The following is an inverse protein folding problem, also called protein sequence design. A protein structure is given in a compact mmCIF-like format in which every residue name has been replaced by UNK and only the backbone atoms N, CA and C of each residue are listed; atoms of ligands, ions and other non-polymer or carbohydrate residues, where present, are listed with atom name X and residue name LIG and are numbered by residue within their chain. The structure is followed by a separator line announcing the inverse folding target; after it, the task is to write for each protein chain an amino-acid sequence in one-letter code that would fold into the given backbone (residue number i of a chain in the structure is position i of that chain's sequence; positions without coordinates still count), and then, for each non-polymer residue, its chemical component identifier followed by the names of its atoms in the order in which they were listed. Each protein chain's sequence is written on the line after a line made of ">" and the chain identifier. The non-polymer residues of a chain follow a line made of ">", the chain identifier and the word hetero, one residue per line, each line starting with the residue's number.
data_IF_241758758467
#
_entry.id   IF_241758758467
#
_cell.length_a   1.000
_cell.length_b   1.000
_cell.length_c   1.000
_cell.angle_alpha   90.00
_cell.angle_beta   90.00
_cell.angle_gamma   90.00
#
_symmetry.space_group_name_H-M   'P 1'
#
loop_
_entity.id
_entity.type
_entity.pdbx_description
1 polymer ?
#
# COMPACT_ATOMS: atom_id res chain seq x y z
N UNK A 1 -9.65 12.60 1.53
CA UNK A 1 -9.21 13.39 2.54
C UNK A 1 -9.09 15.27 2.08
N UNK A 2 -9.09 15.39 2.98
CA UNK A 2 -8.70 17.31 2.91
C UNK A 2 -7.52 17.51 2.26
N UNK A 3 -7.18 18.57 2.01
CA UNK A 3 -6.16 19.69 2.33
C UNK A 3 -5.54 19.14 3.47
N UNK A 4 -6.55 19.52 4.46
CA UNK A 4 -6.26 19.96 6.00
C UNK A 4 -5.85 18.30 6.58
N UNK A 5 -5.95 17.19 6.10
CA UNK A 5 -5.24 15.80 6.12
C UNK A 5 -4.03 15.64 5.88
N UNK A 6 -3.57 16.38 4.88
CA UNK A 6 -2.02 16.03 4.07
C UNK A 6 -1.68 16.92 5.02
N UNK A 7 -2.30 18.41 5.44
CA UNK A 7 -1.25 19.04 6.24
C UNK A 7 -0.25 18.56 7.49
N UNK A 8 -1.86 17.88 8.15
CA UNK A 8 -1.45 17.41 9.34
C UNK A 8 -0.98 15.95 9.76
N UNK A 9 -0.36 15.55 8.81
CA UNK A 9 0.18 14.06 8.12
C UNK A 9 1.67 14.84 8.17
N UNK A 10 2.37 15.73 7.51
CA UNK A 10 3.62 16.71 8.06
C UNK A 10 4.12 16.55 9.25
N UNK A 11 3.16 17.06 9.91
CA UNK A 11 3.29 17.36 11.71
C UNK A 11 3.10 15.99 12.82
N UNK A 12 3.09 14.71 12.45
CA UNK A 12 2.86 13.41 12.56
C UNK A 12 4.34 13.05 13.49
N UNK A 13 4.30 13.04 14.82
CA UNK A 13 5.51 12.58 15.42
C UNK A 13 6.14 10.67 14.59
N UNK A 14 7.40 10.64 14.93
CA UNK A 14 7.18 9.55 15.10
C UNK A 14 6.39 8.25 15.83
N UNK A 15 6.32 8.73 17.15
CA UNK A 15 5.79 8.14 17.90
C UNK A 15 4.34 7.93 17.18
N UNK A 16 3.64 8.56 16.80
CA UNK A 16 2.68 8.94 16.31
C UNK A 16 2.39 8.28 15.07
N UNK A 17 3.47 7.90 13.98
CA UNK A 17 3.37 7.05 13.02
C UNK A 17 3.63 5.54 13.37
N UNK A 18 4.52 5.28 13.96
CA UNK A 18 4.79 4.06 14.32
C UNK A 18 4.69 3.31 16.34
N UNK A 19 3.69 3.83 16.50
CA UNK A 19 3.71 3.45 18.26
C UNK A 19 4.67 3.75 19.23
N UNK A 20 4.99 3.74 20.17
CA UNK A 20 5.86 3.57 21.40
C UNK A 20 6.79 2.71 21.05
N UNK A 21 8.44 1.81 21.03
CA UNK A 21 8.93 1.30 20.54
C UNK A 21 8.48 -0.16 21.46
N UNK A 22 7.49 0.09 22.69
CA UNK A 22 7.44 -0.63 23.43
C UNK A 22 6.48 -1.89 23.57
N UNK A 23 5.58 -2.15 22.14
CA UNK A 23 5.10 -3.37 21.88
C UNK A 23 5.07 -3.54 20.36
N UNK A 24 5.88 -5.22 20.39
CA UNK A 24 5.30 -5.78 18.86
C UNK A 24 4.62 -5.51 18.09
N UNK A 25 4.35 -5.27 16.63
CA UNK A 25 2.69 -5.31 16.24
C UNK A 25 1.77 -6.15 16.53
N UNK A 26 2.21 -7.54 17.13
CA UNK A 26 1.93 -8.83 17.18
C UNK A 26 0.63 -8.86 18.33
N UNK A 27 0.51 -7.92 19.16
CA UNK A 27 0.01 -8.09 20.80
C UNK A 27 -0.70 -7.35 20.84
N UNK A 28 -1.66 -6.74 19.62
CA UNK A 28 -2.93 -6.04 19.40
C UNK A 28 -3.93 -6.51 18.52
N UNK A 29 -3.89 -7.36 18.27
CA UNK A 29 -4.57 -8.19 16.95
C UNK A 29 -4.46 -9.58 17.33
N UNK A 30 -5.53 -9.93 18.19
CA UNK A 30 -5.90 -11.33 18.88
C UNK A 30 -6.73 -12.28 17.80
N UNK A 31 -6.51 -11.71 16.60
CA UNK A 31 -7.06 -12.39 15.51
C UNK A 31 -6.16 -12.37 14.91
N UNK A 32 -4.85 -12.62 13.99
CA UNK A 32 -4.45 -12.81 12.96
C UNK A 32 -5.81 -13.90 12.07
N UNK A 33 -6.49 -12.95 11.33
CA UNK A 33 -6.89 -13.85 10.25
C UNK A 33 -6.22 -13.36 9.05
N UNK A 34 -6.46 -13.92 7.72
CA UNK A 34 -5.67 -13.57 6.49
C UNK A 34 -5.90 -12.05 6.30
N UNK A 35 -5.10 -11.05 6.07
CA UNK A 35 -5.41 -9.69 5.26
C UNK A 35 -6.00 -9.76 3.80
N UNK A 36 -5.91 -10.90 3.23
CA UNK A 36 -6.59 -10.64 2.27
C UNK A 36 -7.79 -11.36 2.05
N UNK A 37 -8.65 -10.24 1.53
CA UNK A 37 -10.02 -10.34 1.38
C UNK A 37 -10.47 -10.95 -0.51
N UNK A 38 -11.69 -11.07 -0.47
CA UNK A 38 -12.54 -10.82 -1.86
C UNK A 38 -12.30 -11.92 -2.96
N UNK A 39 -12.40 -11.34 -4.20
CA UNK A 39 -13.03 -12.70 -5.22
C UNK A 39 -11.70 -12.95 -5.40
N UNK A 40 -10.51 -12.40 -4.91
CA UNK A 40 -9.33 -13.31 -5.71
C UNK A 40 -9.11 -14.27 -4.80
N UNK A 41 -9.48 -14.51 -3.40
CA UNK A 41 -9.39 -14.97 -2.73
C UNK A 41 -10.55 -16.21 -2.64
N UNK A 42 -11.71 -16.07 -3.08
CA UNK A 42 -12.88 -16.88 -4.16
C UNK A 42 -12.25 -17.76 -5.60
N UNK A 43 -11.43 -17.43 -5.95
CA UNK A 43 -10.89 -17.97 -7.08
C UNK A 43 -10.35 -19.36 -6.42
N UNK A 44 -9.56 -19.52 -5.26
CA UNK A 44 -8.68 -20.60 -4.58
C UNK A 44 -9.74 -22.00 -5.05
N UNK A 45 -10.94 -22.11 -5.16
CA UNK A 45 -11.36 -23.41 -5.59
C UNK A 45 -11.91 -24.13 -6.23
N UNK A 46 -10.62 -23.15 -6.93
CA UNK A 46 -10.33 -24.85 -8.41
C UNK A 46 -9.65 -25.16 -8.53
N UNK A 47 -9.18 -26.54 -8.24
CA UNK A 47 -7.87 -27.16 -8.19
C UNK A 47 -7.11 -27.22 -9.43
N UNK A 48 -6.27 -26.31 -10.02
CA UNK A 48 -5.45 -26.51 -11.39
C UNK A 48 -4.39 -26.39 -10.49
N UNK A 49 -3.13 -27.07 -11.49
CA UNK A 49 -1.54 -27.51 -11.05
C UNK A 49 -1.00 -26.81 -11.73
N UNK A 50 -0.21 -25.59 -11.28
CA UNK A 50 0.63 -24.76 -12.41
C UNK A 50 0.64 -22.88 -11.04
N UNK A 51 1.38 -22.86 -10.18
CA UNK A 51 2.33 -22.48 -10.26
C UNK A 51 2.36 -20.50 -10.19
N UNK A 52 2.88 -19.38 -9.33
CA UNK A 52 3.10 -18.41 -9.08
C UNK A 52 2.35 -17.10 -8.81
N UNK A 53 2.70 -16.38 -7.77
CA UNK A 53 2.25 -14.41 -7.70
C UNK A 53 3.11 -14.01 -6.91
N UNK A 54 3.79 -12.32 -7.15
CA UNK A 54 3.31 -10.98 -6.52
C UNK A 54 3.54 -10.01 -7.06
N UNK A 55 1.72 -9.98 -7.02
CA UNK A 55 1.67 -8.53 -8.23
C UNK A 55 0.34 -8.85 -9.47
N UNK A 56 -0.47 -8.40 -9.67
CA UNK A 56 -1.49 -8.28 -10.90
C UNK A 56 -1.06 -8.37 -11.94
N UNK A 57 -1.04 -9.08 -13.01
CA UNK A 57 -0.67 -9.28 -14.32
C UNK A 57 -1.50 -8.94 -14.84
N UNK A 58 -2.81 -9.47 -15.07
CA UNK A 58 -4.34 -9.32 -15.58
C UNK A 58 -4.12 -7.49 -16.00
N UNK A 59 -4.11 -6.61 -16.82
CA UNK A 59 -4.49 -5.14 -16.82
C UNK A 59 -6.47 -5.31 -16.44
N UNK A 60 -7.39 -5.93 -16.28
CA UNK A 60 -8.41 -5.89 -15.88
C UNK A 60 -8.43 -5.74 -14.33
N UNK A 61 -7.32 -6.23 -13.69
CA UNK A 61 -7.19 -6.49 -12.53
C UNK A 61 -6.23 -4.93 -11.80
N UNK A 62 -5.68 -4.51 -12.72
CA UNK A 62 -4.90 -3.17 -12.64
C UNK A 62 -6.34 -2.04 -12.31
N UNK A 63 -5.46 -0.65 -12.11
CA UNK A 63 -6.41 0.71 -11.66
C UNK A 63 -6.08 1.26 -12.80
N UNK A 64 -6.98 1.81 -13.79
CA UNK A 64 -7.12 2.32 -14.88
C UNK A 64 -6.33 3.77 -14.43
N UNK A 65 -5.61 4.89 -15.59
CA UNK A 65 -4.97 5.95 -15.28
C UNK A 65 -3.93 6.00 -13.95
N UNK A 66 -3.74 4.46 -13.43
CA UNK A 66 -2.91 4.34 -11.99
C UNK A 66 -3.89 5.33 -10.64
N UNK A 67 -5.21 5.60 -11.01
CA UNK A 67 -5.73 6.24 -10.38
C UNK A 67 -7.13 5.27 -9.47
N UNK A 68 -6.61 5.52 -7.78
CA UNK A 68 -7.42 4.30 -7.25
C UNK A 68 -8.67 5.19 -6.57
N UNK A 69 -9.75 5.44 -7.05
CA UNK A 69 -10.91 6.37 -6.34
C UNK A 69 -11.11 5.74 -5.08
N UNK A 70 -11.42 6.40 -3.65
CA UNK A 70 -11.53 5.77 -2.88
C UNK A 70 -12.87 6.87 -2.20
N UNK A 71 -13.47 6.28 -1.24
CA UNK A 71 -14.62 6.45 0.11
C UNK A 71 -13.55 6.28 0.81
N UNK A 72 -14.20 7.40 2.43
CA UNK A 72 -13.50 7.37 3.73
C UNK A 72 -14.68 7.30 4.35
N UNK A 73 -14.56 6.19 5.49
CA UNK A 73 -15.84 6.46 6.53
C UNK A 73 -15.27 7.88 7.13
N UNK A 74 -16.51 8.24 7.42
CA UNK A 74 -16.40 9.23 8.68
C UNK A 74 -16.36 9.29 10.25
N UNK A 75 -16.16 7.36 10.22
CA UNK A 75 -15.60 7.26 11.75
C UNK A 75 -14.10 7.25 12.09
N UNK A 76 -13.70 8.35 10.79
CA UNK A 76 -11.74 8.26 11.08
C UNK A 76 -11.71 9.40 12.08
N UNK A 77 -11.01 9.76 12.72
CA UNK A 77 -10.37 10.61 13.59
C UNK A 77 -9.50 11.51 12.89
N UNK A 78 -9.22 12.67 13.12
CA UNK A 78 -8.71 13.84 12.10
C UNK A 78 -7.24 13.18 12.64
N UNK A 79 -6.78 12.62 13.80
CA UNK A 79 -5.13 11.88 13.89
C UNK A 79 -5.42 10.44 12.62
N UNK A 80 -6.10 9.81 12.71
CA UNK A 80 -6.21 8.65 11.69
C UNK A 80 -6.22 8.67 10.58
N UNK A 81 -7.06 10.17 9.61
CA UNK A 81 -6.94 10.62 8.89
C UNK A 81 -5.30 11.08 8.21
N UNK A 82 -4.80 11.40 9.15
CA UNK A 82 -3.55 12.12 9.30
C UNK A 82 -2.66 11.31 8.43
N UNK A 83 -2.67 10.01 8.81
CA UNK A 83 -1.81 8.81 8.92
C UNK A 83 -1.98 8.20 7.66
N UNK A 84 -3.41 8.20 7.08
CA UNK A 84 -3.74 7.54 6.28
C UNK A 84 -3.59 8.58 5.19
N UNK A 85 -3.49 9.72 5.48
CA UNK A 85 -3.07 10.83 4.25
C UNK A 85 -1.73 10.43 4.17
N UNK A 86 -0.16 10.25 5.38
CA UNK A 86 0.49 10.33 5.25
C UNK A 86 1.27 8.69 4.70
N UNK A 87 0.10 7.68 4.47
CA UNK A 87 0.45 6.87 3.76
C UNK A 87 0.36 7.15 2.36
N UNK A 88 -0.99 7.49 2.24
CA UNK A 88 -1.09 7.63 0.48
C UNK A 88 -0.25 9.01 0.08
N UNK A 89 0.24 9.77 0.50
CA UNK A 89 1.24 10.85 0.31
C UNK A 89 2.69 9.76 -0.24
N UNK A 90 2.97 8.97 0.42
CA UNK A 90 3.93 8.01 0.21
C UNK A 90 4.32 7.71 -0.92
N UNK A 91 3.13 7.14 -1.87
CA UNK A 91 2.81 6.40 -2.83
C UNK A 91 2.84 7.40 -3.99
N UNK A 92 2.00 8.95 -3.35
CA UNK A 92 2.01 9.74 -4.35
C UNK A 92 3.53 10.55 -4.67
N UNK A 93 4.29 10.62 -3.71
CA UNK A 93 5.68 10.73 -3.64
C UNK A 93 6.76 10.30 -4.56
N UNK A 94 6.59 8.79 -4.63
CA UNK A 94 7.56 7.68 -5.09
C UNK A 94 7.12 6.95 -5.78
N UNK A 95 5.90 7.28 -6.23
CA UNK A 95 4.95 6.20 -7.52
C UNK A 95 4.66 7.46 -8.25
N UNK A 96 3.72 6.52 -9.72
CA UNK A 96 2.70 7.40 -9.98
C UNK A 96 1.26 6.58 -9.70
N UNK A 97 1.25 6.12 -9.22
CA UNK A 97 -0.15 5.71 -8.28
C UNK A 97 -0.98 6.66 -7.60
N UNK A 98 -2.40 7.16 -7.93
CA UNK A 98 -2.74 8.50 -7.68
C UNK A 98 -4.10 7.56 -6.06
N UNK A 99 -4.05 7.46 -4.85
CA UNK A 99 -5.65 7.85 -4.42
C UNK A 99 -6.29 8.94 -5.02
N UNK A 100 -7.37 9.12 -5.57
CA UNK A 100 -8.42 9.88 -5.72
C UNK A 100 -9.48 10.09 -5.29
N UNK A 101 -10.23 10.88 -4.15
CA UNK A 101 -11.09 11.23 -3.72
C UNK A 101 -12.72 10.69 -4.57
N UNK A 102 -13.36 9.36 -4.38
CA UNK A 102 -14.47 9.04 -5.07
C UNK A 102 -15.31 10.28 -5.73
N UNK A 103 -15.41 10.09 -7.11
CA UNK A 103 -16.95 10.82 -7.85
C UNK A 103 -17.91 10.37 -8.42
N UNK A 104 -17.58 9.61 -9.51
CA UNK A 104 -18.73 8.98 -10.24
C UNK A 104 -18.14 7.59 -10.40
N UNK A 105 -16.71 7.13 -10.16
CA UNK A 105 -16.11 6.08 -10.78
C UNK A 105 -17.23 4.77 -9.89
N UNK A 106 -17.24 3.60 -11.17
CA UNK A 106 -18.29 2.39 -10.67
C UNK A 106 -17.43 1.82 -9.96
N UNK A 107 -15.93 1.77 -9.67
CA UNK A 107 -14.90 0.59 -9.12
C UNK A 107 -14.01 1.65 -8.37
N UNK A 108 -14.28 1.57 -6.84
CA UNK A 108 -13.27 2.36 -6.02
C UNK A 108 -13.38 1.59 -4.67
N UNK A 109 -12.46 2.04 -4.05
CA UNK A 109 -11.76 1.48 -2.63
C UNK A 109 -12.93 2.16 -1.28
N UNK A 110 -13.62 1.33 -0.55
CA UNK A 110 -14.31 1.92 0.99
C UNK A 110 -13.10 1.97 1.85
N UNK A 111 -12.29 2.83 2.27
CA UNK A 111 -11.66 2.37 3.13
C UNK A 111 -12.52 2.60 4.69
N UNK A 112 -12.45 1.93 5.55
CA UNK A 112 -13.21 1.91 6.63
C UNK A 112 -13.08 1.35 7.70
N UNK A 113 -13.74 1.36 9.22
CA UNK A 113 -13.41 0.43 10.77
C UNK A 113 -14.38 -0.83 9.91
N UNK A 114 -14.02 -2.07 10.04
CA UNK A 114 -14.89 -3.27 9.38
C UNK A 114 -15.10 -4.34 9.68
N UNK A 115 -13.38 -5.16 10.43
CA UNK A 115 -13.05 -5.80 10.86
C UNK A 115 -11.48 -6.21 10.65
N UNK A 116 -11.10 -5.85 11.95
CA UNK A 116 -9.70 -6.01 11.21
C UNK A 116 -8.75 -5.03 10.08
N UNK A 117 -7.31 -6.17 10.15
CA UNK A 117 -6.84 -5.24 9.05
C UNK A 117 -6.72 -6.30 7.39
N UNK A 118 -7.58 -5.72 6.74
CA UNK A 118 -7.69 -6.13 5.04
C UNK A 118 -7.72 -5.42 4.16
N UNK A 119 -7.26 -6.13 2.77
CA UNK A 119 -7.83 -5.78 1.53
C UNK A 119 -7.99 -6.87 0.53
N UNK A 120 -8.67 -6.41 -0.92
CA UNK A 120 -8.59 -6.97 -1.36
C UNK A 120 -7.43 -6.67 -2.92
N UNK A 121 -6.65 -7.84 -3.38
CA UNK A 121 -5.52 -7.18 -4.06
C UNK A 121 -5.78 -6.96 -5.44
N UNK A 122 -5.51 -5.72 -5.64
CA UNK A 122 -6.10 -5.16 -7.04
C UNK A 122 -7.16 -4.75 -7.29
N UNK A 123 -7.88 -4.67 -8.29
CA UNK A 123 -9.09 -3.63 -8.47
C UNK A 123 -10.31 -4.79 -9.45
N UNK A 124 -11.19 -5.42 -7.39
CA UNK A 124 -11.99 -6.05 -8.12
C UNK A 124 -13.27 -5.79 -8.62
N UNK A 125 -13.33 -4.50 -8.69
CA UNK A 125 -14.75 -4.15 -9.74
C UNK A 125 -15.73 -4.07 -8.50
N UNK A 126 -16.57 -2.78 -8.69
CA UNK A 126 -17.60 -2.12 -7.75
C UNK A 126 -17.08 -1.39 -6.67
N UNK A 127 -18.11 -1.53 -5.51
CA UNK A 127 -17.31 -1.17 -4.58
C UNK A 127 -16.43 -2.14 -3.72
N UNK A 128 -15.19 -1.83 -3.60
CA UNK A 128 -14.26 -3.42 -2.85
C UNK A 128 -13.87 -2.57 -1.69
N UNK A 129 -14.50 -3.41 -0.16
CA UNK A 129 -13.82 -2.42 0.66
C UNK A 129 -12.06 -3.26 1.06
N UNK A 130 -11.58 -2.06 2.17
CA UNK A 130 -10.35 -1.85 2.82
C UNK A 130 -10.22 -1.72 4.43
N UNK A 131 -10.48 -2.70 5.05
CA UNK A 131 -10.51 -2.33 6.20
C UNK A 131 -9.44 -1.73 6.95
N UNK A 132 -8.93 -1.02 7.64
CA UNK A 132 -8.70 -0.18 9.09
C UNK A 132 -9.35 -0.37 10.34
N UNK A 133 -9.40 -1.16 11.12
CA UNK A 133 -9.88 -0.80 12.29
C UNK A 133 -8.93 -0.50 13.59
N UNK A 134 -9.35 -0.29 14.68
CA UNK A 134 -9.02 -0.59 15.35
C UNK A 134 -7.77 -1.10 15.80
N UNK A 135 -6.56 -0.56 16.13
CA UNK A 135 -5.06 -1.17 16.05
C UNK A 135 -4.49 -1.30 14.59
N UNK A 136 -5.18 -1.02 13.54
CA UNK A 136 -4.70 -0.86 12.54
C UNK A 136 -4.19 0.08 11.95
N UNK A 137 -4.41 1.28 12.26
CA UNK A 137 -4.20 2.72 11.59
C UNK A 137 -2.94 2.82 12.55
N UNK A 138 -1.80 2.51 11.81
CA UNK A 138 -0.19 3.27 11.68
C UNK A 138 0.58 3.20 10.20
N UNK A 139 1.38 3.81 10.23
CA UNK A 139 1.50 3.91 8.98
C UNK A 139 1.80 2.87 7.95
N UNK A 140 2.92 1.83 8.82
CA UNK A 140 3.38 0.52 7.77
C UNK A 140 2.02 -0.29 7.69
N UNK A 141 1.20 -0.18 8.17
CA UNK A 141 -0.24 -0.97 8.31
C UNK A 141 -0.81 -0.34 6.94
N UNK A 142 -0.90 0.79 7.15
CA UNK A 142 -1.89 1.36 6.05
C UNK A 142 -1.61 1.26 4.55
N UNK A 143 0.43 1.49 4.85
CA UNK A 143 0.72 1.14 3.16
C UNK A 143 0.33 -0.04 2.80
N UNK A 144 1.06 -1.22 3.92
CA UNK A 144 0.49 -2.66 3.65
C UNK A 144 -0.80 -2.53 3.13
N UNK A 145 -1.52 -2.07 3.75
CA UNK A 145 -3.35 -2.61 2.88
C UNK A 145 -3.28 -2.04 1.59
N UNK A 146 -2.87 -0.73 1.57
CA UNK A 146 -2.96 -0.13 0.37
C UNK A 146 -2.18 -1.08 -0.71
N UNK A 147 -0.88 -1.43 -0.33
CA UNK A 147 -0.63 -2.28 -1.30
C UNK A 147 -0.88 -3.48 -1.97
N UNK A 148 -1.58 -4.20 -1.11
CA UNK A 148 -2.53 -4.40 -2.24
C UNK A 148 -3.89 -4.48 -2.59
N UNK A 149 -4.61 -3.32 -1.93
CA UNK A 149 -5.55 -2.54 -3.24
C UNK A 149 -5.00 -2.23 -3.97
N UNK A 150 -3.61 -1.53 -4.37
CA UNK A 150 -2.86 -1.41 -5.56
C UNK A 150 -2.61 -2.71 -6.29
N UNK A 151 -2.17 -3.62 -6.11
CA UNK A 151 -2.09 -5.11 -6.54
C UNK A 151 -1.52 -6.31 -6.32
N UNK A 152 -0.78 -5.82 -5.35
CA UNK A 152 0.19 -7.09 -4.82
C UNK A 152 -0.21 -8.22 -3.45
N UNK A 153 0.38 -9.28 -3.70
CA UNK A 153 -0.05 -10.31 -2.84
C UNK A 153 1.44 -10.63 -1.60
N UNK A 154 1.30 -10.65 -0.93
CA UNK A 154 2.52 -11.28 0.17
C UNK A 154 3.76 -11.93 -0.42
N UNK A 155 4.86 -11.39 -0.17
CA UNK A 155 6.30 -11.62 -0.40
C UNK A 155 6.39 -13.58 -0.14
N UNK A 156 5.79 -13.81 0.65
CA UNK A 156 6.57 -15.04 1.22
C UNK A 156 5.07 -15.62 0.13
N UNK A 157 4.01 -15.31 -0.40
CA UNK A 157 3.67 -16.14 -1.24
C UNK A 157 3.77 -16.61 -2.90
N UNK A 158 4.98 -16.14 -2.95
CA UNK A 158 5.82 -15.92 -4.02
C UNK A 158 5.75 -17.38 -4.37
N UNK A 159 5.95 -17.70 -5.38
CA UNK A 159 6.36 -19.49 -6.25
C UNK A 159 7.73 -19.61 -5.95
N UNK A 160 8.62 -18.84 -5.87
CA UNK A 160 9.92 -19.49 -5.81
C UNK A 160 10.08 -18.72 -4.16
N UNK A 161 9.68 -18.94 -3.10
CA UNK A 161 9.65 -18.55 -1.91
C UNK A 161 10.58 -19.51 -1.43
N UNK A 162 10.40 -21.10 -1.94
CA UNK A 162 11.30 -21.80 -1.09
C UNK A 162 12.05 -21.75 -1.32
N UNK A 163 13.07 -21.60 -2.36
CA UNK A 163 14.53 -20.99 -2.75
C UNK A 163 14.84 -20.08 -1.00
N UNK A 164 14.10 -19.49 -0.94
CA UNK A 164 14.78 -17.82 0.28
C UNK A 164 13.82 -18.18 1.08
N UNK A 165 12.87 -18.87 1.74
CA UNK A 165 12.09 -19.55 3.08
C UNK A 165 12.06 -21.13 3.26
N UNK A 166 11.35 -21.49 4.40
CA UNK A 166 11.29 -22.60 4.31
C UNK A 166 9.42 -22.28 5.55
N UNK A 167 9.11 -22.91 5.13
CA UNK A 167 7.43 -23.18 5.55
C UNK A 167 7.72 -24.17 7.16
N UNK A 168 7.80 -23.64 8.35
CA UNK A 168 7.64 -24.62 9.39
C UNK A 168 6.35 -25.32 9.79
N UNK A 169 5.83 -26.57 8.93
CA UNK A 169 4.16 -26.66 9.31
C UNK A 169 3.87 -26.92 10.73
N UNK A 170 4.94 -27.79 11.19
CA UNK A 170 4.59 -28.37 11.92
C UNK A 170 4.31 -27.25 13.10
N UNK A 171 4.83 -26.03 13.29
CA UNK A 171 3.99 -25.26 14.17
C UNK A 171 3.10 -23.94 13.73
N UNK A 172 2.77 -23.96 12.41
CA UNK A 172 1.44 -23.23 11.66
C UNK A 172 0.30 -23.57 12.15
N UNK A 173 -0.38 -22.76 12.78
CA UNK A 173 -2.05 -23.11 13.13
C UNK A 173 -2.73 -23.94 12.06
N UNK A 174 -3.38 -25.21 12.59
CA UNK A 174 -4.28 -25.81 10.93
C UNK A 174 -5.16 -24.71 10.32
N UNK A 175 -5.44 -23.59 10.91
CA UNK A 175 -6.93 -22.64 10.61
C UNK A 175 -5.88 -22.05 9.90
N UNK A 176 -4.52 -21.54 9.98
CA UNK A 176 -3.90 -20.34 9.11
C UNK A 176 -2.74 -21.47 7.71
N UNK A 177 -3.66 -22.65 7.70
CA UNK A 177 -2.81 -23.47 6.61
C UNK A 177 -2.75 -22.93 5.41
N UNK A 178 -3.79 -21.91 5.06
CA UNK A 178 -4.24 -21.41 3.48
C UNK A 178 -3.71 -20.20 3.16
N UNK A 179 -2.88 -19.61 4.82
CA UNK A 179 -2.69 -18.12 4.72
C UNK A 179 -0.95 -18.21 4.30
N UNK A 180 -0.68 -19.66 4.37
CA UNK A 180 0.93 -19.70 3.43
C UNK A 180 0.83 -20.78 1.80
N UNK A 181 -0.19 -20.80 1.33
CA UNK A 181 -0.64 -20.88 -0.02
C UNK A 181 0.46 -19.86 -1.10
N UNK A 182 0.64 -21.06 -1.94
CA UNK A 182 1.50 -20.32 -3.03
C UNK A 182 0.57 -19.35 -4.30
N UNK A 183 0.70 -18.81 -4.59
CA UNK A 183 -0.01 -17.67 -5.50
C UNK A 183 0.07 -18.19 -7.33
N UNK A 184 -0.74 -17.98 -7.56
CA UNK A 184 -1.18 -18.66 -9.60
C UNK A 184 -0.27 -17.41 -10.10
N UNK A 185 0.23 -18.02 -11.23
CA UNK A 185 1.27 -17.78 -12.02
C UNK A 185 -0.01 -17.16 -13.60
N UNK A 186 -0.75 -17.70 -13.70
CA UNK A 186 -1.75 -16.81 -14.79
C UNK A 186 -2.45 -15.94 -14.54
N UNK A 187 -2.19 -14.86 -12.98
CA UNK A 187 -2.96 -14.23 -12.44
C UNK A 187 -1.74 -13.20 -11.97
N UNK A 188 -0.45 -13.28 -11.99
CA UNK A 188 0.67 -12.30 -11.33
C UNK A 188 2.03 -12.50 -11.95
N UNK A 189 3.06 -11.86 -12.06
CA UNK A 189 4.41 -11.29 -11.88
C UNK A 189 5.27 -11.25 -10.79
N UNK A 190 6.26 -11.41 -11.10
CA UNK A 190 7.51 -10.75 -10.01
C UNK A 190 8.03 -9.10 -10.12
N UNK A 191 7.69 -8.73 -12.03
CA UNK A 191 8.46 -7.58 -12.65
C UNK A 191 9.81 -7.81 -12.76
N UNK A 192 10.04 -9.02 -13.21
CA UNK A 192 11.50 -8.96 -13.47
C UNK A 192 12.26 -8.60 -11.69
N UNK A 193 12.04 -8.99 -10.54
CA UNK A 193 12.29 -8.05 -8.74
C UNK A 193 12.93 -10.15 -8.48
N UNK A 194 14.00 -9.74 -7.43
CA UNK A 194 14.48 -10.85 -6.66
C UNK A 194 13.56 -11.05 -5.61
N UNK A 195 13.61 -11.75 -4.98
CA UNK A 195 13.31 -11.89 -3.43
C UNK A 195 13.32 -10.89 -2.42
N UNK A 196 12.29 -10.47 -1.67
CA UNK A 196 12.78 -9.57 -0.78
C UNK A 196 12.22 -9.68 0.52
N UNK A 197 13.46 -9.91 1.15
CA UNK A 197 13.29 -10.09 2.70
C UNK A 197 12.83 -8.78 4.00
N UNK A 198 13.18 -7.55 2.95
CA UNK A 198 12.42 -6.41 3.39
C UNK A 198 11.38 -5.94 2.95
N UNK A 199 10.55 -6.66 1.81
CA UNK A 199 9.30 -6.48 1.84
C UNK A 199 8.36 -5.60 2.99
N UNK A 200 7.30 -4.71 2.87
CA UNK A 200 6.34 -4.21 3.90
C UNK A 200 5.31 -5.59 3.78
N UNK A 201 5.10 -6.14 2.50
CA UNK A 201 4.18 -7.45 1.83
C UNK A 201 4.83 -8.58 2.74
N UNK A 202 6.22 -8.84 3.28
CA UNK A 202 6.61 -9.97 3.77
C UNK A 202 5.77 -10.24 5.27
N UNK A 203 5.34 -11.51 5.25
CA UNK A 203 5.17 -12.17 7.10
C UNK A 203 6.12 -12.14 8.03
N UNK A 204 5.93 -12.00 9.46
CA UNK A 204 7.47 -12.39 10.16
C UNK A 204 7.03 -13.70 10.24
N UNK A 205 8.42 -13.66 11.32
CA UNK A 205 8.71 -15.14 11.22
C UNK A 205 7.65 -16.18 12.43
N UNK A 206 6.67 -15.66 12.82
CA UNK A 206 6.34 -15.97 14.00
C UNK A 206 4.43 -16.35 13.47
N UNK A 207 4.28 -15.59 12.09
CA UNK A 207 3.03 -15.65 11.68
C UNK A 207 2.24 -16.65 11.62
N UNK A 208 1.05 -16.82 12.42
CA UNK A 208 -0.21 -17.69 12.59
C UNK A 208 0.72 -19.10 13.22
N UNK A 209 1.55 -18.40 14.40
CA UNK A 209 2.18 -19.90 15.28
C UNK A 209 1.21 -20.17 15.96
N UNK A 210 1.22 -21.81 16.17
CA UNK A 210 0.34 -22.21 17.25
C UNK A 210 0.86 -22.57 18.85
N UNK A 211 2.10 -22.24 18.35
CA UNK A 211 3.03 -22.64 19.90
C UNK A 211 4.48 -21.75 19.79
N UNK A 212 4.01 -20.31 19.31
CA UNK A 212 5.21 -19.26 19.71
C UNK A 212 6.76 -19.15 18.59
N UNK A 213 6.81 -20.49 18.22
CA UNK A 213 7.92 -20.69 17.76
C UNK A 213 7.95 -20.46 15.59
N UNK A 214 8.86 -20.16 15.02
CA UNK A 214 8.93 -19.47 13.91
C UNK A 214 8.08 -20.54 13.07
N UNK A 215 7.27 -20.03 12.29
CA UNK A 215 6.19 -20.25 11.03
C UNK A 215 7.46 -20.54 9.99
N UNK A 216 7.99 -19.24 9.92
CA UNK A 216 8.66 -18.85 9.04
C UNK A 216 10.38 -18.47 9.06
N UNK A 217 10.84 -19.44 8.17
CA UNK A 217 12.59 -19.09 8.55
C UNK A 217 13.18 -19.25 7.29
N UNK A 218 13.94 -17.91 7.33
CA UNK A 218 14.59 -17.58 6.17
C UNK A 218 15.99 -18.33 6.03
N UNK A 219 16.32 -18.96 4.56
CA UNK A 219 17.99 -19.45 4.42
C UNK A 219 18.53 -18.74 4.48
N UNK A 220 18.20 -17.66 3.95
CA UNK A 220 19.91 -16.18 4.03
C UNK A 220 19.97 -16.32 5.84
N UNK A 221 21.34 -15.86 6.22
CA UNK A 221 21.50 -16.27 7.46
C UNK A 221 21.03 -14.79 8.00
N UNK A 222 20.45 -14.27 8.98
CA UNK A 222 20.42 -13.25 9.77
C UNK A 222 18.68 -12.37 9.49
N UNK A 223 18.46 -12.86 7.92
CA UNK A 223 16.95 -12.68 7.59
C UNK A 223 15.69 -12.87 8.21
N UNK A 224 15.45 -14.03 9.26
CA UNK A 224 14.27 -14.52 10.24
C UNK A 224 14.12 -13.19 10.71
N UNK A 225 14.83 -12.55 11.52
CA UNK A 225 14.93 -11.77 12.74
C UNK A 225 14.32 -10.27 11.91
N UNK A 226 14.57 -10.40 10.53
CA UNK A 226 14.15 -8.84 9.63
C UNK A 226 12.34 -9.19 9.01
N UNK A 227 12.40 -10.40 8.72
CA UNK A 227 11.01 -10.24 8.02
C UNK A 227 9.63 -10.04 8.74
N UNK A 228 9.20 -8.97 8.23
CA UNK A 228 7.78 -8.36 8.87
C UNK A 228 8.15 -7.49 9.48
N UNK A 229 9.19 -6.69 9.77
CA UNK A 229 9.51 -6.28 10.58
C UNK A 229 9.60 -4.37 9.77
N UNK A 230 9.20 -4.52 8.70
CA UNK A 230 9.73 -3.38 7.85
C UNK A 230 8.57 -1.95 7.99
N UNK A 231 8.97 -0.69 8.33
CA UNK A 231 8.22 0.25 8.25
C UNK A 231 7.76 1.53 7.58
N UNK A 232 8.12 1.19 6.39
CA UNK A 232 7.82 1.42 5.02
C UNK A 232 7.99 0.90 3.91
N UNK A 233 7.73 1.26 2.30
CA UNK A 233 8.30 0.29 1.29
C UNK A 233 10.14 -0.07 1.78
N UNK A 234 10.43 -0.99 0.80
CA UNK A 234 11.37 -1.46 0.65
C UNK A 234 11.94 -0.97 -1.27
N UNK A 235 13.11 -0.30 -1.23
CA UNK A 235 13.36 -0.42 -2.74
C UNK A 235 12.55 -1.51 -3.95
N UNK A 236 12.40 -2.59 -3.29
CA UNK A 236 12.06 -3.28 -4.21
C UNK A 236 10.55 -3.23 -4.10
N UNK A 237 9.82 -2.94 -3.27
CA UNK A 237 8.53 -2.73 -3.60
C UNK A 237 8.08 -2.01 -4.51
N UNK A 238 8.72 -0.25 -4.19
CA UNK A 238 8.89 0.45 -5.04
C UNK A 238 9.14 0.19 -6.74
N UNK A 239 10.32 -0.56 -6.85
CA UNK A 239 10.14 -0.97 -8.07
C UNK A 239 9.01 -1.57 -9.49
N UNK A 240 8.64 -2.61 -7.74
CA UNK A 240 7.37 -3.47 -8.60
C UNK A 240 6.22 -2.47 -8.87
N UNK A 241 6.12 -1.88 -7.70
CA UNK A 241 4.78 -0.51 -8.37
C UNK A 241 4.82 -0.05 -9.02
N UNK A 242 5.83 0.29 -9.88
CA UNK A 242 6.62 1.66 -10.82
C UNK A 242 6.63 0.40 -11.86
N UNK A 243 7.25 -0.43 -11.64
CA UNK A 243 6.99 -1.47 -13.06
C UNK A 243 5.63 -1.92 -13.84
N UNK A 244 4.98 -2.42 -12.37
CA UNK A 244 3.45 -2.19 -12.81
C UNK A 244 2.54 -1.54 -13.80
N UNK A 245 2.84 -0.24 -12.80
CA UNK A 245 1.87 0.97 -13.43
C UNK A 245 2.76 1.78 -14.92
N UNK A 246 3.72 1.27 -15.25
CA UNK A 246 4.57 2.33 -16.19
C UNK A 246 4.48 3.37 -16.03
N UNK A 247 5.11 3.37 -14.68
CA UNK A 247 5.52 5.07 -14.64
C UNK A 247 6.81 5.31 -15.28
N UNK A 248 6.33 6.70 -15.45
CA UNK A 248 7.73 7.36 -16.69
C UNK A 248 8.39 8.24 -15.87
N UNK A 249 8.36 8.79 -14.76
CA UNK A 249 9.39 9.00 -13.48
C UNK A 249 9.27 8.42 -12.15
N UNK A 250 10.31 7.31 -11.99
CA UNK A 250 10.50 7.05 -10.65
C UNK A 250 12.09 6.74 -10.00
N UNK A 251 11.71 6.71 -8.97
CA UNK A 251 13.33 7.24 -8.44
C UNK A 251 14.47 4.94 -8.12
N UNK A 252 15.11 5.11 -9.19
CA UNK A 252 15.93 4.18 -9.02
C UNK A 252 16.74 3.99 -8.23
N UNK A 253 16.35 3.59 -6.85
CA UNK A 253 17.85 3.43 -6.03
C UNK A 253 19.19 2.88 -6.53
N UNK A 254 20.25 3.43 -6.99
CA UNK A 254 21.32 3.04 -7.31
C UNK A 254 21.85 2.09 -6.41
N UNK A 255 22.17 0.49 -6.77
CA UNK A 255 22.75 -0.68 -5.76
C UNK A 255 23.89 0.02 -5.60
N UNK A 256 24.27 0.43 -3.91
CA UNK A 256 25.76 0.75 -3.41
C UNK A 256 25.91 2.18 -2.89
N UNK A 257 25.04 3.23 -2.84
CA UNK A 257 24.88 4.56 -2.17
C UNK A 257 23.79 4.42 -1.38
N UNK A 258 23.87 4.58 0.04
CA UNK A 258 22.91 5.24 0.40
C UNK A 258 22.54 6.52 0.27
N UNK A 259 21.98 7.40 0.00
CA UNK A 259 21.54 8.66 -0.30
C UNK A 259 20.93 9.09 -1.56
N UNK A 260 21.87 8.61 -2.71
CA UNK A 260 21.88 9.05 -3.89
C UNK A 260 20.37 8.98 -4.75
N UNK A 261 19.38 9.88 -5.20
CA UNK A 261 18.31 9.88 -6.02
C UNK A 261 18.99 9.92 -7.20
N UNK A 262 18.27 8.84 -8.41
CA UNK A 262 18.67 8.96 -9.85
C UNK A 262 17.47 9.33 -10.32
N UNK A 263 16.98 9.76 -11.42
CA UNK A 263 16.08 10.17 -12.28
C UNK A 263 16.41 9.17 -13.50
N UNK A 264 15.91 7.99 -13.80
CA UNK A 264 15.60 7.36 -15.17
C UNK A 264 15.00 8.25 -15.88
N UNK A 265 15.63 9.07 -17.15
CA UNK A 265 14.78 9.36 -17.92
C UNK A 265 15.25 8.58 -19.11
N UNK A 266 14.36 7.70 -19.98
CA UNK A 266 14.84 6.99 -21.18
C UNK A 266 15.81 7.77 -21.74
N UNK A 267 17.04 8.00 -22.19
CA UNK A 267 17.80 8.38 -23.60
C UNK A 267 18.73 9.83 -22.48
N UNK A 268 18.49 10.27 -21.51
CA UNK A 268 19.49 11.03 -20.87
C UNK A 268 20.85 11.22 -20.78
N UNK A 269 22.00 11.48 -21.32
CA UNK A 269 23.34 11.42 -21.62
C UNK A 269 23.68 11.98 -20.10
N UNK A 270 24.48 11.32 -19.48
CA UNK A 270 24.83 12.39 -17.45
C UNK A 270 25.43 13.72 -18.01
N UNK A 271 24.43 14.61 -18.11
CA UNK A 271 25.23 16.05 -17.90
C UNK A 271 23.90 17.33 -17.48
N UNK A 272 23.29 16.55 -16.43
CA UNK A 272 22.16 18.16 -16.16
C UNK A 272 21.68 17.66 -14.43
N UNK A 273 22.71 18.54 -13.76
CA UNK A 273 22.45 18.98 -12.23
C UNK A 273 22.67 20.27 -12.33
N UNK A 274 20.92 20.65 -11.44
CA UNK A 274 20.82 21.80 -11.41
C UNK A 274 19.91 22.73 -11.67
N UNK A 275 18.89 22.94 -10.56
CA UNK A 275 17.72 23.81 -11.04
C UNK A 275 16.65 23.42 -11.55
N UNK A 276 15.44 23.08 -11.29
CA UNK A 276 14.39 24.02 -10.94
C UNK A 276 13.50 23.12 -10.20
N UNK A 277 12.98 24.36 -8.93
CA UNK A 277 11.72 24.40 -8.14
C UNK A 277 10.70 24.44 -9.45
N UNK A 278 9.87 23.58 -9.31
CA UNK A 278 8.29 23.91 -9.63
C UNK A 278 7.42 22.69 -9.59
N UNK A 279 6.33 22.42 -8.82
CA UNK A 279 5.05 22.67 -8.69
C UNK A 279 4.36 22.09 -7.48
N UNK A 280 3.44 22.86 -7.42
CA UNK A 280 2.50 23.03 -6.47
C UNK A 280 2.00 21.65 -5.79
N UNK A 281 2.57 20.98 -4.50
CA UNK A 281 1.59 19.40 -4.28
C UNK A 281 0.47 19.80 -4.28
N UNK A 282 -0.64 20.49 -4.30
CA UNK A 282 -1.76 20.80 -4.35
C UNK A 282 -3.00 21.30 -5.72
N UNK A 283 -2.24 20.98 -6.86
CA UNK A 283 -2.80 20.92 -7.67
C UNK A 283 -3.97 19.87 -8.05
N UNK A 284 -4.34 18.80 -7.62
CA UNK A 284 -4.68 17.71 -7.94
C UNK A 284 -6.46 18.30 -7.03
N UNK A 285 -6.15 18.75 -6.25
CA UNK A 285 -7.34 19.34 -5.40
C UNK A 285 -8.34 20.64 -6.06
N UNK A 286 -7.60 21.48 -7.02
CA UNK A 286 -8.25 22.40 -8.15
C UNK A 286 -9.75 21.96 -9.08
N UNK A 287 -9.88 20.44 -9.24
CA UNK A 287 -11.23 20.35 -9.92
C UNK A 287 -12.34 20.88 -8.98
N UNK A 288 -13.13 22.22 -10.09
CA UNK A 288 -14.18 22.63 -9.08
C UNK A 288 -15.32 21.33 -9.38
N UNK A 289 -15.60 21.19 -8.43
CA UNK A 289 -16.63 20.89 -7.76
C UNK A 289 -18.05 21.08 -8.44
N UNK A 290 -18.82 20.20 -9.58
CA UNK A 290 -19.76 20.80 -10.20
C UNK A 290 -21.07 20.98 -9.59
N UNK A 291 -20.96 20.53 -7.89
CA UNK A 291 -22.29 20.87 -7.48
C UNK A 291 -22.46 21.98 -5.95
N UNK A 292 -21.47 22.95 -6.03
CA UNK A 292 -21.69 24.04 -5.18
C UNK A 292 -22.17 25.34 -6.19
N UNK A 293 -23.36 25.52 -5.26
CA UNK A 293 -23.36 26.59 -6.03
C UNK A 293 -23.05 27.96 -6.17
N UNK A 294 -22.60 28.52 -7.21
CA UNK A 294 -21.69 30.12 -6.84
C UNK A 294 -22.59 31.11 -6.44
N UNK A 295 -22.05 31.72 -5.13
CA UNK A 295 -22.41 33.04 -4.37
C UNK A 295 -22.80 33.62 -5.34
N UNK A 296 -24.24 34.02 -5.18
CA UNK A 296 -24.42 35.07 -6.19
C UNK A 296 -23.72 36.83 -5.86
N UNK A 297 -23.95 37.48 -6.18
CA UNK A 297 -23.01 38.77 -6.85
C UNK A 297 -24.11 39.39 -6.31
N UNK A 298 -24.89 39.98 -5.48
CA UNK A 298 -25.63 41.14 -4.74
C UNK A 298 -24.71 42.14 -4.76
N UNK A 299 -25.07 43.43 -5.50
CA UNK A 299 -25.05 44.81 -5.38
C UNK A 299 -25.73 45.02 -4.47
N UNK A 300 -24.57 45.84 -3.80
CA UNK A 300 -25.13 47.02 -2.56
C UNK A 300 -24.21 48.02 -2.47
N UNK A 301 -24.97 49.46 -3.42
CA UNK A 301 -23.75 50.56 -3.18
C UNK A 301 -24.26 51.38 -1.80
N UNK A 302 -23.01 51.58 -1.22
CA UNK A 302 -23.08 52.29 -0.17
C UNK A 302 -21.76 53.55 0.12
N UNK A 303 -22.80 54.62 -0.12
CA UNK A 303 -22.23 55.62 -0.25
C UNK A 303 -22.24 56.30 0.72
N UNK A 304 -20.88 56.94 1.51
CA UNK A 304 -21.00 57.50 2.61
C UNK A 304 -20.30 59.43 2.53
N UNK A 305 -21.41 60.21 2.51
CA UNK A 305 -21.14 61.33 2.47
C UNK A 305 -21.64 61.76 4.28
N UNK A 306 -19.85 62.10 4.70
CA UNK A 306 -20.30 63.17 5.62
C UNK A 306 -19.10 63.13 6.71
#
# INVERSE_FOLDING_TARGET
>A
LTIDDFRNAMYLTTEELYGSETHPPWQQVDKFQGDIVGKAVMRRRLKTRGVSRNGVRMTKDKWPNNEVPYVLSDYYTTKERAIIARAMKAYHDRTCVRFVPRTFEPDYLYIGKIDGCFSDVGRGGGRQELSLDFGCIDYETVIHELMHAVGFWHEHERWDRDNYIQILWNNVDRGGYDQFGKANLLESDYYDENYDYFSILHYDSKAFSRNGRNTIEARMPGMTAIIGRMKDFSPVDLRKINKMYNCSSYYTYAAGNPGVWLNHLPGATSDAFLSKEKSDPYSYFTKPNPFLPSPSAHQNAGQFDK
#
